data_IF_097478357721
#
_entry.id   IF_097478357721
#
_cell.length_a   1.000
_cell.length_b   1.000
_cell.length_c   1.000
_cell.angle_alpha   90.00
_cell.angle_beta   90.00
_cell.angle_gamma   90.00
#
_symmetry.space_group_name_H-M   'P 1'
#
loop_
_entity.id
_entity.type
_entity.pdbx_description
1 polymer ?
#
# COMPACT_ATOMS: atom_id res chain seq x y z
N UNK A 1 -6.27 15.44 21.15
CA UNK A 1 -8.05 15.41 20.34
C UNK A 1 -8.27 16.88 19.83
N UNK A 2 -7.29 18.24 20.16
CA UNK A 2 -7.63 19.21 19.73
C UNK A 2 -6.90 19.71 18.50
N UNK A 3 -6.14 18.90 18.29
CA UNK A 3 -5.15 19.16 17.56
C UNK A 3 -5.65 18.72 15.58
N UNK A 4 -6.38 17.76 15.95
CA UNK A 4 -6.90 17.73 14.73
C UNK A 4 -8.83 18.07 14.34
N UNK A 5 -8.75 19.33 15.26
CA UNK A 5 -10.36 19.78 15.83
C UNK A 5 -9.61 21.30 14.79
N UNK A 6 -8.11 21.69 15.18
CA UNK A 6 -7.57 22.61 14.79
C UNK A 6 -7.13 22.73 13.14
N UNK A 7 -6.93 21.72 12.80
CA UNK A 7 -6.67 21.46 11.47
C UNK A 7 -7.27 21.46 10.34
N UNK A 8 -8.54 20.71 11.17
CA UNK A 8 -9.92 21.03 10.53
C UNK A 8 -10.44 22.46 9.89
N UNK A 9 -10.71 23.01 11.14
CA UNK A 9 -10.84 24.50 11.05
C UNK A 9 -9.94 25.41 10.57
N UNK A 10 -8.78 25.15 10.38
CA UNK A 10 -7.79 26.09 9.19
C UNK A 10 -8.16 25.74 7.73
N UNK A 11 -8.39 23.97 7.34
CA UNK A 11 -9.30 23.56 6.18
C UNK A 11 -10.08 24.66 5.81
N UNK A 12 -11.33 24.77 6.67
CA UNK A 12 -12.29 25.46 6.55
C UNK A 12 -12.37 26.65 6.23
N UNK A 13 -11.26 27.64 7.08
CA UNK A 13 -11.13 28.94 6.95
C UNK A 13 -10.40 28.98 5.74
N UNK A 14 -9.51 28.62 5.40
CA UNK A 14 -9.17 28.76 3.93
C UNK A 14 -9.80 28.39 2.85
N UNK A 15 -10.53 27.64 2.55
CA UNK A 15 -11.78 27.69 1.75
C UNK A 15 -12.72 28.40 1.69
N UNK A 16 -12.98 28.95 3.45
CA UNK A 16 -13.89 30.39 2.79
C UNK A 16 -13.49 31.47 1.74
N UNK A 17 -11.62 31.60 1.91
CA UNK A 17 -10.91 32.59 1.37
C UNK A 17 -10.85 32.55 0.18
N UNK A 18 -10.98 31.12 -0.33
CA UNK A 18 -11.09 30.33 -1.81
C UNK A 18 -12.45 31.21 -2.64
N UNK A 19 -13.64 30.65 -1.60
CA UNK A 19 -15.14 30.60 -2.35
C UNK A 19 -15.26 31.93 -2.30
N UNK A 20 -14.76 33.01 -1.35
CA UNK A 20 -14.62 34.37 -1.58
C UNK A 20 -13.86 35.09 -2.24
N UNK A 21 -13.29 34.23 -3.36
CA UNK A 21 -12.68 34.93 -5.01
C UNK A 21 -11.12 35.24 -3.89
N UNK A 22 -10.58 35.36 -3.13
CA UNK A 22 -9.54 35.80 -2.32
C UNK A 22 -8.36 35.21 -2.87
N UNK A 23 -7.40 35.36 -3.91
CA UNK A 23 -6.30 34.29 -4.43
C UNK A 23 -5.00 34.39 -3.32
N UNK A 24 -5.52 33.76 -2.62
CA UNK A 24 -4.48 33.80 -1.53
C UNK A 24 -4.01 32.31 -1.64
N UNK A 25 -2.26 32.32 -2.06
CA UNK A 25 -1.63 31.16 -1.94
C UNK A 25 -1.39 30.32 -0.44
N UNK A 26 -1.65 29.36 -0.60
CA UNK A 26 -1.37 27.95 0.67
C UNK A 26 -0.37 28.22 1.32
N UNK A 27 1.14 28.80 0.61
CA UNK A 27 1.96 29.06 1.41
C UNK A 27 1.93 30.67 2.12
N UNK A 28 0.84 31.10 1.56
CA UNK A 28 1.04 32.64 2.34
C UNK A 28 -0.36 32.03 3.30
N UNK A 29 -1.13 31.33 3.61
CA UNK A 29 -2.27 31.13 4.45
C UNK A 29 -1.62 30.53 5.18
N UNK A 30 -0.52 29.43 5.19
CA UNK A 30 0.36 28.90 6.63
C UNK A 30 0.96 29.62 7.12
N UNK A 31 1.98 30.47 6.25
CA UNK A 31 2.58 31.70 6.95
C UNK A 31 2.51 32.07 7.96
N UNK A 32 0.70 32.26 8.31
CA UNK A 32 -0.38 32.95 9.13
C UNK A 32 -0.28 32.10 10.64
N UNK A 33 0.14 30.66 10.53
CA UNK A 33 -0.40 29.82 11.35
C UNK A 33 0.77 29.24 12.03
N UNK A 34 0.90 28.87 13.58
CA UNK A 34 2.10 28.86 14.89
C UNK A 34 2.48 28.08 13.87
N UNK A 35 3.84 28.34 13.98
CA UNK A 35 5.00 27.94 13.03
C UNK A 35 5.31 26.22 13.99
N UNK A 36 4.96 25.74 14.58
CA UNK A 36 5.34 23.98 14.81
C UNK A 36 4.04 23.56 14.33
N UNK A 37 3.21 24.34 13.46
CA UNK A 37 1.77 23.49 12.66
C UNK A 37 1.73 23.71 11.56
N UNK A 38 2.86 24.71 10.91
CA UNK A 38 3.06 24.51 9.76
C UNK A 38 3.15 23.78 8.03
N UNK A 39 4.29 22.64 9.09
CA UNK A 39 4.23 21.89 8.18
C UNK A 39 3.43 21.16 7.83
N UNK A 40 2.96 20.40 9.17
CA UNK A 40 1.66 19.63 8.93
C UNK A 40 0.59 19.94 8.62
N UNK A 41 -0.31 21.08 8.72
CA UNK A 41 -0.97 22.01 8.14
C UNK A 41 -0.45 21.94 6.63
N UNK A 42 0.56 22.39 6.31
CA UNK A 42 0.73 22.31 4.61
C UNK A 42 0.55 20.92 4.17
N UNK A 43 0.99 20.05 4.70
CA UNK A 43 0.89 18.77 4.00
C UNK A 43 -0.34 18.08 3.70
N UNK A 44 -1.12 18.53 5.50
CA UNK A 44 -2.42 18.19 4.92
C UNK A 44 -3.36 19.06 4.25
N UNK A 45 -3.51 20.47 4.07
CA UNK A 45 -4.01 21.31 2.77
C UNK A 45 -3.39 20.33 1.55
N UNK A 46 -2.62 20.39 1.36
CA UNK A 46 -1.86 19.72 -0.16
C UNK A 46 -2.29 18.12 -0.22
N UNK A 47 -2.74 17.89 0.42
CA UNK A 47 -3.24 16.46 0.44
C UNK A 47 -4.84 16.19 0.37
N UNK A 48 -5.06 17.50 0.93
CA UNK A 48 -6.76 17.61 1.05
C UNK A 48 -6.97 18.26 -0.52
N UNK A 49 -6.29 19.32 -1.15
CA UNK A 49 -6.56 19.90 -2.49
C UNK A 49 -5.89 19.20 -3.54
N UNK A 50 -5.27 18.34 -3.36
CA UNK A 50 -4.61 17.50 -4.57
C UNK A 50 -5.63 16.53 -4.68
N UNK A 51 -6.34 15.55 -4.34
CA UNK A 51 -7.54 14.75 -3.94
C UNK A 51 -8.83 15.40 -4.83
N UNK A 52 -9.25 16.81 -5.22
CA UNK A 52 -10.21 17.10 -5.40
C UNK A 52 -11.58 16.54 -4.49
N UNK A 53 -12.20 18.34 -4.28
CA UNK A 53 -13.45 17.95 -3.53
C UNK A 53 -13.60 17.77 -1.56
N UNK A 54 -12.87 18.75 -0.89
CA UNK A 54 -13.65 19.00 0.24
C UNK A 54 -15.14 19.44 -0.29
N UNK A 55 -16.09 18.20 -0.65
CA UNK A 55 -17.84 18.07 -0.34
C UNK A 55 -17.87 17.52 0.91
N UNK A 56 -18.75 17.62 1.70
CA UNK A 56 -18.81 17.34 3.09
C UNK A 56 -18.50 16.22 3.22
N UNK A 57 -18.65 15.65 4.74
CA UNK A 57 -17.30 14.35 4.83
C UNK A 57 -18.29 13.03 3.94
N UNK A 58 -17.86 13.07 3.20
CA UNK A 58 -17.59 11.76 2.37
C UNK A 58 -18.19 10.65 3.23
N UNK A 59 -19.49 10.25 3.00
CA UNK A 59 -20.00 9.14 4.13
C UNK A 59 -19.21 7.84 3.36
N UNK A 60 -17.57 7.50 3.39
CA UNK A 60 -17.33 6.46 2.67
C UNK A 60 -18.06 5.29 2.99
N UNK A 61 -18.09 4.81 1.96
CA UNK A 61 -18.64 3.20 1.96
C UNK A 61 -18.14 2.34 2.76
N UNK A 62 -18.80 1.38 3.08
CA UNK A 62 -17.76 0.55 3.64
C UNK A 62 -16.48 -0.25 3.68
N UNK A 63 -16.74 -0.22 2.08
CA UNK A 63 -15.70 -0.55 1.26
C UNK A 63 -14.69 0.11 1.25
N UNK A 64 -14.47 1.27 1.07
CA UNK A 64 -13.86 2.54 1.07
C UNK A 64 -13.02 2.97 2.44
N UNK A 65 -13.87 2.54 3.73
CA UNK A 65 -13.09 2.66 4.57
C UNK A 65 -11.92 1.53 5.35
N UNK A 66 -13.01 0.25 4.29
CA UNK A 66 -11.81 -0.50 4.95
C UNK A 66 -10.84 -0.56 3.97
N UNK A 67 -10.70 -0.07 2.94
CA UNK A 67 -9.51 0.12 1.89
C UNK A 67 -8.26 1.50 1.97
N UNK A 68 -9.50 2.52 3.06
CA UNK A 68 -8.57 3.61 4.06
C UNK A 68 -7.56 3.13 5.17
N UNK A 69 -8.48 1.89 5.86
CA UNK A 69 -7.67 1.59 7.49
C UNK A 69 -6.25 0.42 6.50
N UNK A 70 -6.77 -0.27 5.36
CA UNK A 70 -5.97 -0.86 4.69
C UNK A 70 -4.49 -0.56 4.79
N UNK A 71 -4.42 0.94 3.63
CA UNK A 71 -3.57 1.84 2.97
C UNK A 71 -3.03 2.44 4.50
N UNK A 72 -3.12 2.56 5.81
CA UNK A 72 -3.05 3.21 6.80
C UNK A 72 -2.29 2.49 7.44
N UNK A 73 -2.72 0.92 7.85
CA UNK A 73 -1.99 -0.09 8.91
C UNK A 73 -0.81 -0.44 7.38
N UNK A 74 -0.72 -0.28 6.21
CA UNK A 74 0.29 -0.41 4.97
C UNK A 74 1.16 0.26 5.53
N UNK A 75 1.11 1.46 6.03
CA UNK A 75 1.68 2.46 6.00
C UNK A 75 2.24 2.50 7.74
N UNK A 76 1.85 2.27 8.74
CA UNK A 76 2.30 1.90 10.14
C UNK A 76 3.16 0.89 10.01
N UNK A 77 2.97 -0.14 9.23
CA UNK A 77 3.89 -1.43 9.27
C UNK A 77 5.03 -0.98 8.88
N UNK A 78 5.24 -0.02 7.60
CA UNK A 78 6.44 0.13 6.89
C UNK A 78 7.34 1.34 8.09
N UNK A 79 6.56 2.00 8.86
CA UNK A 79 7.26 2.96 9.45
C UNK A 79 7.71 2.54 10.80
N UNK A 80 6.74 1.51 11.15
CA UNK A 80 7.44 0.72 12.75
C UNK A 80 8.37 -0.13 11.82
N UNK A 81 8.71 -0.86 10.84
CA UNK A 81 10.04 -1.34 10.19
C UNK A 81 10.93 -0.21 10.08
N UNK A 82 11.03 0.50 9.92
CA UNK A 82 11.90 1.98 9.80
C UNK A 82 12.35 2.01 11.59
N UNK A 83 11.68 2.90 12.04
CA UNK A 83 12.08 2.73 13.79
C UNK A 83 12.46 1.65 13.85
N UNK A 84 12.67 0.49 13.42
CA UNK A 84 13.01 -0.72 14.67
C UNK A 84 14.54 -1.26 13.69
N UNK A 85 14.80 -0.20 13.06
CA UNK A 85 16.72 -0.17 11.82
C UNK A 85 16.85 -1.95 11.78
N UNK A 86 15.96 -2.97 11.55
CA UNK A 86 16.24 -3.88 10.79
C UNK A 86 16.30 -3.36 9.55
N UNK A 87 16.97 -4.67 9.19
CA UNK A 87 17.09 -4.21 7.49
C UNK A 87 15.59 -5.16 6.54
N UNK A 88 14.60 -3.64 6.28
CA UNK A 88 13.88 -4.67 5.33
C UNK A 88 13.72 -5.47 4.51
N UNK A 89 13.22 -6.77 4.99
CA UNK A 89 13.33 -7.95 4.52
C UNK A 89 12.24 -7.73 3.24
N UNK A 90 12.11 -8.46 1.94
CA UNK A 90 10.79 -8.44 1.11
C UNK A 90 10.35 -10.15 1.66
N UNK A 91 9.45 -10.19 0.68
CA UNK A 91 8.10 -11.55 0.90
C UNK A 91 9.54 -12.70 0.55
N UNK A 92 10.39 -12.61 -0.71
CA UNK A 92 10.84 -14.03 -0.62
C UNK A 92 11.93 -14.13 0.40
N UNK A 93 12.51 -12.47 0.97
CA UNK A 93 13.39 -13.38 2.08
C UNK A 93 12.55 -13.99 3.35
N UNK A 94 11.96 -13.44 3.62
CA UNK A 94 10.45 -13.91 4.46
C UNK A 94 10.23 -15.72 4.34
N UNK A 95 10.17 -16.20 3.11
CA UNK A 95 9.57 -16.95 2.47
C UNK A 95 10.81 -18.00 2.76
N UNK A 96 12.08 -17.31 2.94
CA UNK A 96 13.47 -18.24 2.25
C UNK A 96 13.63 -18.46 3.84
N UNK A 97 13.74 -17.93 4.46
CA UNK A 97 13.86 -17.80 6.26
C UNK A 97 13.20 -19.10 6.73
N UNK A 98 11.60 -19.38 6.19
CA UNK A 98 11.43 -20.25 6.34
C UNK A 98 11.35 -21.73 5.43
N UNK A 99 12.70 -21.48 4.70
CA UNK A 99 12.89 -22.57 4.01
C UNK A 99 11.62 -23.19 2.84
N UNK A 100 10.23 -22.36 2.61
CA UNK A 100 9.39 -22.85 1.67
C UNK A 100 9.53 -22.47 0.45
N UNK A 101 9.44 -23.34 -0.58
CA UNK A 101 9.03 -23.27 -1.74
C UNK A 101 8.15 -21.60 -2.57
N UNK A 102 8.61 -21.14 -3.41
CA UNK A 102 7.15 -20.42 -3.73
C UNK A 102 5.48 -20.93 -4.34
N UNK A 103 6.04 -22.74 -4.78
CA UNK A 103 4.89 -23.52 -4.96
C UNK A 103 4.22 -24.52 -3.33
N UNK A 104 4.96 -24.20 -2.37
CA UNK A 104 4.88 -25.24 -1.36
C UNK A 104 4.08 -23.53 -0.60
N UNK A 105 4.48 -22.21 -0.70
CA UNK A 105 3.53 -21.69 0.21
C UNK A 105 2.39 -20.92 -0.49
N UNK A 106 2.36 -21.45 -1.54
CA UNK A 106 1.31 -21.13 -2.59
C UNK A 106 0.12 -21.98 -2.56
N UNK A 107 -0.03 -23.16 -2.20
CA UNK A 107 -0.15 -24.49 -2.14
C UNK A 107 -1.20 -24.28 -0.39
N UNK A 108 0.66 -23.81 0.46
CA UNK A 108 -0.68 -23.74 1.62
C UNK A 108 -1.58 -22.08 2.09
N UNK A 109 -1.40 -21.30 1.05
CA UNK A 109 -2.52 -20.03 0.95
C UNK A 109 -3.77 -20.46 -0.28
N UNK A 110 -3.43 -21.47 -0.59
CA UNK A 110 -4.61 -21.61 -1.74
C UNK A 110 -4.81 -20.59 -2.74
N UNK A 111 -3.52 -20.42 -3.47
CA UNK A 111 -3.03 -19.45 -4.98
C UNK A 111 -2.62 -19.69 -5.72
N UNK A 112 -2.90 -19.50 -6.73
CA UNK A 112 -2.13 -19.87 -8.01
C UNK A 112 -0.38 -19.50 -7.51
N UNK A 113 0.96 -20.71 -7.89
CA UNK A 113 2.07 -20.45 -7.91
C UNK A 113 2.72 -19.18 -8.32
N UNK A 114 1.83 -18.45 -9.71
CA UNK A 114 2.38 -17.30 -10.46
C UNK A 114 2.17 -16.54 -9.76
N UNK A 115 0.65 -16.18 -9.26
CA UNK A 115 0.20 -14.93 -8.93
C UNK A 115 1.49 -15.04 -7.56
N UNK A 116 1.58 -15.77 -6.72
CA UNK A 116 2.46 -15.62 -5.10
C UNK A 116 3.73 -15.09 -5.77
N UNK A 117 4.32 -15.76 -7.18
CA UNK A 117 5.69 -15.28 -7.54
C UNK A 117 5.30 -13.65 -8.15
N UNK A 118 4.30 -13.16 -9.05
CA UNK A 118 4.21 -12.13 -9.40
C UNK A 118 4.55 -10.95 -8.37
N UNK A 119 3.54 -11.53 -7.10
CA UNK A 119 3.80 -10.94 -5.66
C UNK A 119 4.85 -10.94 -5.08
N UNK A 120 5.93 -11.54 -5.23
CA UNK A 120 7.38 -11.59 -4.56
C UNK A 120 7.86 -10.83 -5.65
N UNK A 121 8.18 -10.53 -7.07
CA UNK A 121 8.07 -9.89 -8.00
C UNK A 121 7.93 -8.34 -7.78
N UNK A 122 6.94 -7.80 -6.83
CA UNK A 122 6.32 -6.37 -6.56
C UNK A 122 5.32 -6.20 -8.38
N UNK A 123 4.84 -7.06 -9.20
CA UNK A 123 4.43 -6.94 -9.85
C UNK A 123 2.53 -7.09 -9.35
N UNK A 124 2.16 -7.02 -8.35
CA UNK A 124 0.99 -6.96 -7.62
C UNK A 124 1.09 -5.43 -7.11
N UNK A 125 0.08 -4.74 -7.09
CA UNK A 125 -0.35 -3.32 -6.18
C UNK A 125 -0.75 -3.65 -4.71
N UNK A 126 0.27 -3.34 -4.52
CA UNK A 126 0.04 -4.27 -2.79
C UNK A 126 -1.25 -3.13 -1.99
N UNK A 127 -1.55 -2.04 -2.63
CA UNK A 127 -3.47 -1.44 -1.91
C UNK A 127 -4.00 -2.45 -2.58
N UNK A 128 -3.99 -3.19 -3.21
CA UNK A 128 -4.79 -4.08 -3.66
C UNK A 128 -5.02 -5.97 -3.55
N UNK A 129 -3.77 -5.85 -2.15
CA UNK A 129 -3.56 -7.16 -1.56
C UNK A 129 -4.74 -7.51 -0.15
N UNK A 130 -5.72 -8.30 -0.50
CA UNK A 130 -6.86 -8.71 0.79
C UNK A 130 -5.91 -8.79 1.86
N UNK A 131 -6.91 -8.05 3.12
CA UNK A 131 -6.19 -8.07 4.15
C UNK A 131 -6.15 -9.52 4.72
N UNK A 132 -7.38 -10.01 4.47
CA UNK A 132 -6.87 -11.69 4.28
C UNK A 132 -5.74 -12.37 4.36
N UNK A 133 -4.80 -12.48 2.89
CA UNK A 133 -3.94 -12.66 2.83
C UNK A 133 -2.82 -12.39 3.56
N UNK A 134 -2.87 -10.98 3.55
CA UNK A 134 -2.11 -10.39 4.92
C UNK A 134 -1.70 -11.00 6.46
N UNK A 135 -2.87 -10.91 6.44
CA UNK A 135 -3.30 -12.28 8.02
C UNK A 135 -2.82 -13.74 7.53
N UNK A 136 -2.80 -14.27 6.53
CA UNK A 136 -2.71 -15.85 6.18
C UNK A 136 -0.83 -15.78 5.73
N UNK A 137 -0.66 -14.81 5.13
CA UNK A 137 0.87 -14.89 4.93
C UNK A 137 1.76 -14.61 6.73
N UNK A 138 1.32 -13.63 7.26
CA UNK A 138 1.66 -13.42 8.96
C UNK A 138 1.69 -14.87 9.61
N UNK A 139 0.18 -15.61 9.33
CA UNK A 139 0.16 -17.15 10.27
C UNK A 139 1.71 -17.83 9.75
N UNK A 140 1.34 -18.13 8.06
CA UNK A 140 2.45 -18.94 7.74
C UNK A 140 4.17 -18.53 7.57
N UNK A 141 4.09 -17.64 7.44
CA UNK A 141 5.50 -17.26 7.21
C UNK A 141 6.02 -16.81 9.35
N UNK A 142 5.12 -16.89 10.50
CA UNK A 142 5.03 -16.60 11.43
C UNK A 142 5.95 -15.42 11.66
N UNK A 143 5.47 -14.46 10.97
CA UNK A 143 5.88 -12.82 10.97
C UNK A 143 4.64 -12.34 12.05
N UNK A 144 4.56 -10.84 12.04
CA UNK A 144 3.41 -10.02 12.60
C UNK A 144 3.18 -9.32 11.16
N UNK A 145 1.86 -9.16 11.52
CA UNK A 145 1.08 -8.33 10.00
C UNK A 145 1.51 -7.22 9.48
N UNK A 146 2.52 -6.69 10.71
CA UNK A 146 3.10 -5.27 10.50
C UNK A 146 4.54 -5.34 9.66
N UNK A 147 5.31 -6.52 9.21
CA UNK A 147 6.44 -7.43 9.25
C UNK A 147 6.22 -7.65 7.86
N UNK A 148 4.51 -8.32 7.16
CA UNK A 148 4.49 -9.03 6.34
C UNK A 148 3.79 -8.02 5.07
N UNK A 149 3.37 -6.36 5.84
CA UNK A 149 2.80 -4.87 5.40
C UNK A 149 4.31 -4.52 4.96
N UNK A 150 5.32 -4.72 5.46
CA UNK A 150 6.21 -4.02 5.08
C UNK A 150 7.08 -4.20 3.84
N UNK A 151 6.95 -6.27 4.05
CA UNK A 151 7.75 -6.97 3.28
C UNK A 151 6.79 -7.05 2.00
N UNK A 152 5.90 -6.32 2.09
CA UNK A 152 4.85 -6.35 0.44
C UNK A 152 5.42 -4.68 -0.32
N UNK A 153 5.79 -3.53 0.90
CA UNK A 153 6.38 -2.45 0.27
C UNK A 153 7.90 -2.71 0.08
N UNK A 154 8.75 -3.76 0.61
CA UNK A 154 10.11 -3.51 0.59
C UNK A 154 10.49 -3.81 -1.26
N UNK A 155 11.70 -3.55 -1.57
CA UNK A 155 11.95 -3.65 -2.82
C UNK A 155 12.05 -5.42 -3.03
N UNK A 156 11.62 -6.03 -4.22
CA UNK A 156 11.51 -7.42 -4.52
C UNK A 156 13.15 -7.47 -4.54
N UNK A 157 13.58 -8.81 -4.15
CA UNK A 157 15.26 -8.93 -4.79
C UNK A 157 15.54 -9.02 -5.91
N UNK A 158 16.67 -8.02 -5.98
CA UNK A 158 17.31 -7.55 -7.19
C UNK A 158 18.16 -9.11 -8.04
N UNK A 159 17.30 -10.06 -8.18
CA UNK A 159 16.93 -11.35 -8.96
C UNK A 159 18.46 -10.68 -10.11
N UNK A 160 18.40 -12.20 -9.79
CA UNK A 160 20.06 -12.81 -11.08
C UNK A 160 19.31 -11.88 -12.40
N UNK A 161 18.51 -12.38 -12.85
CA UNK A 161 18.02 -11.70 -14.00
C UNK A 161 18.93 -10.23 -14.15
N UNK A 162 18.84 -9.57 -13.67
CA UNK A 162 19.74 -8.07 -14.01
C UNK A 162 21.38 -8.11 -14.58
N UNK A 163 21.43 -9.45 -13.98
CA UNK A 163 23.44 -10.20 -14.83
C UNK A 163 22.96 -10.80 -15.79
N UNK A 164 22.32 -11.81 -16.22
CA UNK A 164 21.95 -12.24 -17.53
C UNK A 164 21.63 -11.34 -18.63
N UNK A 165 20.55 -10.19 -18.32
CA UNK A 165 20.01 -9.10 -19.21
C UNK A 165 21.03 -8.72 -19.43
N UNK A 166 22.44 -8.02 -18.94
CA UNK A 166 23.31 -7.48 -19.28
C UNK A 166 24.49 -8.05 -19.93
N UNK A 167 23.54 -9.89 -19.85
CA UNK A 167 24.61 -10.55 -21.16
C UNK A 167 24.10 -10.40 -22.54
N UNK A 168 22.69 -11.09 -22.58
CA UNK A 168 21.76 -11.22 -23.61
C UNK A 168 21.37 -10.29 -24.44
N UNK A 169 20.80 -8.94 -24.03
CA UNK A 169 20.53 -7.63 -24.31
C UNK A 169 19.06 -8.09 -24.66
N UNK A 170 18.11 -8.74 -23.54
CA UNK A 170 16.50 -9.25 -24.09
C UNK A 170 16.28 -8.42 -21.86
N UNK A 171 15.88 -6.66 -22.97
CA UNK A 171 14.70 -6.43 -21.20
C UNK A 171 13.70 -7.19 -21.59
N UNK A 172 14.06 -7.50 -20.52
CA UNK A 172 12.80 -8.42 -19.71
C UNK A 172 11.63 -7.19 -19.23
N UNK A 173 10.98 -6.90 -20.02
CA UNK A 173 9.87 -5.96 -20.64
C UNK A 173 9.56 -5.68 -19.06
N UNK A 174 9.56 -4.14 -19.20
CA UNK A 174 8.63 -3.83 -17.40
C UNK A 174 6.76 -4.91 -17.49
N UNK A 175 6.75 -5.68 -16.72
CA UNK A 175 5.11 -6.13 -16.65
C UNK A 175 4.86 -5.00 -15.88
N UNK A 176 3.67 -4.16 -15.88
CA UNK A 176 3.50 -3.08 -15.34
C UNK A 176 2.69 -3.69 -14.23
N UNK A 177 3.06 -3.10 -13.03
CA UNK A 177 2.05 -3.74 -11.35
C UNK A 177 0.73 -3.55 -11.90
N UNK A 178 -0.31 -4.43 -12.06
CA UNK A 178 -1.75 -5.20 -11.46
C UNK A 178 -2.18 -5.24 -10.58
N UNK A 179 -3.53 -4.75 -10.18
CA UNK A 179 -4.53 -5.39 -9.22
C UNK A 179 -4.86 -6.85 -9.14
N UNK A 180 -4.46 -7.11 -7.90
CA UNK A 180 -4.72 -8.87 -7.01
C UNK A 180 -5.28 -9.39 -7.89
N UNK A 181 -6.53 -8.67 -7.59
CA UNK A 181 -8.19 -8.90 -8.47
C UNK A 181 -7.51 -9.33 -10.04
N UNK A 182 -7.16 -8.75 -10.90
CA UNK A 182 -6.82 -9.36 -12.01
C UNK A 182 -5.16 -10.04 -12.24
N UNK A 183 -4.20 -10.14 -11.46
CA UNK A 183 -2.90 -10.92 -11.19
C UNK A 183 -3.52 -12.36 -10.97
N UNK A 184 -4.88 -12.42 -10.46
CA UNK A 184 -5.55 -13.50 -10.07
C UNK A 184 -6.19 -14.17 -11.08
N UNK A 185 -6.89 -13.72 -11.54
CA UNK A 185 -7.56 -13.79 -12.71
C UNK A 185 -6.83 -14.18 -14.07
N UNK A 186 -5.71 -13.26 -14.49
CA UNK A 186 -4.43 -14.02 -15.38
C UNK A 186 -4.08 -15.39 -14.89
N UNK A 187 -3.58 -15.97 -13.80
CA UNK A 187 -2.83 -16.98 -13.11
C UNK A 187 -3.65 -17.98 -12.92
N UNK A 188 -5.42 -18.23 -13.75
CA UNK A 188 -6.14 -19.21 -14.50
C UNK A 188 -5.78 -20.11 -13.25
N UNK A 189 -6.55 -19.12 -11.98
CA UNK A 189 -6.62 -20.02 -11.02
C UNK A 189 -8.05 -21.45 -10.97
N UNK A 190 -7.50 -22.65 -9.95
CA UNK A 190 -8.04 -23.79 -9.90
C UNK A 190 -9.25 -23.61 -9.62
N UNK A 191 -10.36 -24.17 -9.50
CA UNK A 191 -11.79 -24.11 -8.89
C UNK A 191 -11.65 -24.66 -7.35
N UNK A 192 -10.55 -24.73 -6.89
CA UNK A 192 -10.31 -24.98 -5.18
C UNK A 192 -10.15 -23.20 -4.71
N UNK A 193 -8.87 -23.01 -5.72
CA UNK A 193 -8.41 -21.47 -5.59
C UNK A 193 -9.60 -20.65 -5.61
N UNK A 194 -10.21 -20.50 -6.66
CA UNK A 194 -11.33 -19.60 -7.35
C UNK A 194 -12.36 -19.59 -5.50
N UNK A 195 -12.77 -20.54 -5.06
CA UNK A 195 -13.80 -20.71 -4.17
C UNK A 195 -12.76 -20.66 -2.53
N UNK A 196 -11.85 -20.04 -2.60
CA UNK A 196 -10.74 -19.64 -1.63
C UNK A 196 -10.93 -18.44 -1.55
N UNK A 197 -10.90 -17.51 -2.38
CA UNK A 197 -10.63 -16.35 -2.47
C UNK A 197 -11.73 -15.44 -3.36
N UNK A 198 -13.09 -16.38 -3.88
CA UNK A 198 -13.78 -15.19 -4.50
C UNK A 198 -14.65 -13.92 -4.03
N UNK A 199 -14.53 -14.20 -2.50
CA UNK A 199 -15.04 -13.26 -2.12
C UNK A 199 -14.45 -11.65 -1.57
N UNK A 200 -13.02 -11.94 -1.97
CA UNK A 200 -12.11 -11.03 -1.51
C UNK A 200 -11.93 -10.27 -3.23
N UNK A 201 -12.40 -10.68 -4.13
CA UNK A 201 -11.76 -10.34 -5.86
C UNK A 201 -12.98 -9.21 -5.70
N UNK A 202 -14.18 -8.76 -5.42
CA UNK A 202 -15.07 -7.67 -5.60
C UNK A 202 -14.49 -6.42 -4.89
#
# INVERSE_FOLDING_TARGET
MEERAYFVEAALRYEALLEAGQQISLDTFVAREPAETRAELRAFLEFNLTLGELDAPAVLTPEQEARADHVIALARGAWEHELSGASAQNLTQLRDTRRLTVGRLARQLKLPVDLLARLERGKVLVTSVPNRLVEQLAQVLQASTGAIQAALLAPPPATAAARLSAVDGIVEGEEPAVSFARAFAESEPTIEEQAAWSADLL
#
